data_IF_575954761776
#
_entry.id   IF_575954761776
#
_cell.length_a   1.000
_cell.length_b   1.000
_cell.length_c   1.000
_cell.angle_alpha   90.00
_cell.angle_beta   90.00
_cell.angle_gamma   90.00
#
_symmetry.space_group_name_H-M   'P 1'
#
loop_
_entity.id
_entity.type
_entity.pdbx_description
1 polymer ?
#
# COMPACT_ATOMS: atom_id res chain seq x y z
N UNK A 1 -13.13 3.87 -11.25
CA UNK A 1 -12.47 3.16 -12.04
C UNK A 1 -12.18 2.18 -10.44
N UNK A 2 -12.09 1.57 -10.43
CA UNK A 2 -11.62 0.69 -9.35
C UNK A 2 -10.45 0.34 -9.17
N UNK A 3 -8.87 0.77 -8.55
CA UNK A 3 -7.90 0.91 -8.45
C UNK A 3 -6.84 -0.20 -8.49
N UNK A 4 -8.29 -1.66 -7.78
CA UNK A 4 -7.27 -2.92 -7.10
C UNK A 4 -8.30 -3.76 -8.06
N UNK A 5 -7.94 -5.01 -7.52
CA UNK A 5 -8.64 -6.22 -8.24
C UNK A 5 -9.15 -7.05 -7.41
N UNK A 6 -10.47 -8.00 -7.58
CA UNK A 6 -10.41 -9.00 -6.56
C UNK A 6 -10.90 -7.92 -4.89
N UNK A 7 -10.96 -8.75 -3.90
CA UNK A 7 -11.31 -8.93 -2.74
C UNK A 7 -10.73 -7.06 -2.15
N UNK A 8 -9.75 -6.78 -2.97
CA UNK A 8 -9.15 -5.32 -2.48
C UNK A 8 -10.33 -3.62 -3.53
N UNK A 9 -10.74 -4.66 -4.38
CA UNK A 9 -11.48 -3.93 -5.58
C UNK A 9 -12.58 -3.46 -4.08
N UNK A 10 -13.33 -4.84 -3.97
CA UNK A 10 -14.80 -4.93 -3.27
C UNK A 10 -14.18 -3.67 -1.61
N UNK A 11 -13.63 -4.12 -1.05
CA UNK A 11 -13.35 -3.23 -0.01
C UNK A 11 -12.89 -1.55 -0.53
N UNK A 12 -12.33 -1.68 -1.70
CA UNK A 12 -12.26 0.31 -2.38
C UNK A 12 -13.97 0.99 -2.56
N UNK A 13 -14.83 -0.47 -2.82
CA UNK A 13 -15.78 0.22 -3.05
C UNK A 13 -16.46 0.97 -1.96
N UNK A 14 -16.13 -0.18 -0.82
CA UNK A 14 -17.21 0.42 0.52
C UNK A 14 -16.08 1.39 1.15
N UNK A 15 -14.70 1.13 1.36
CA UNK A 15 -13.96 2.68 2.04
C UNK A 15 -13.55 2.96 1.27
N UNK A 16 -12.99 3.81 0.10
CA UNK A 16 -12.49 4.36 -0.98
C UNK A 16 -11.24 3.76 -1.03
N UNK A 17 -10.26 4.46 -2.00
CA UNK A 17 -9.28 4.06 -2.50
C UNK A 17 -8.58 4.02 -1.03
N UNK A 18 -8.59 5.38 -0.15
CA UNK A 18 -7.84 6.07 0.67
C UNK A 18 -7.24 4.85 1.84
N UNK A 19 -8.75 4.86 2.10
CA UNK A 19 -8.65 3.66 3.34
C UNK A 19 -8.44 2.38 3.27
N UNK A 20 -8.65 1.88 1.83
CA UNK A 20 -8.36 0.22 1.42
C UNK A 20 -6.77 0.79 1.38
N UNK A 21 -5.64 1.78 1.10
CA UNK A 21 -4.27 1.85 0.81
C UNK A 21 -3.93 1.79 2.05
N UNK A 22 -4.34 2.27 3.01
CA UNK A 22 -4.22 2.31 4.52
C UNK A 22 -4.08 1.08 5.01
N UNK A 23 -5.31 -0.01 4.97
CA UNK A 23 -5.12 -1.00 5.79
C UNK A 23 -4.38 -2.05 4.26
N UNK A 24 -3.98 -2.18 3.66
CA UNK A 24 -2.80 -2.74 2.62
C UNK A 24 -1.37 -2.40 3.52
N UNK A 25 -1.28 -1.19 3.59
CA UNK A 25 -0.12 -0.88 4.18
C UNK A 25 -0.15 -0.79 6.08
N UNK A 26 -0.46 -1.45 6.04
CA UNK A 26 -0.70 -1.47 7.51
C UNK A 26 -0.38 -3.36 7.62
N UNK A 27 -1.75 -4.26 7.01
CA UNK A 27 -2.32 -5.10 7.56
C UNK A 27 -2.07 -6.18 6.30
N UNK A 28 -1.54 -5.48 5.18
CA UNK A 28 -1.22 -6.19 3.83
C UNK A 28 -0.38 -7.78 3.97
N UNK A 29 -1.06 -8.58 3.52
CA UNK A 29 -0.48 -10.14 3.94
C UNK A 29 -0.70 -10.77 5.05
N UNK A 30 -1.48 -10.04 5.89
CA UNK A 30 -2.16 -10.52 7.11
C UNK A 30 -3.72 -10.96 7.05
N UNK A 31 -4.06 -11.92 8.32
CA UNK A 31 -5.23 -11.84 8.45
C UNK A 31 -5.92 -10.28 9.22
N UNK A 32 -7.08 -9.97 8.79
CA UNK A 32 -7.89 -9.14 9.73
C UNK A 32 -8.83 -9.92 10.09
N UNK A 33 -9.38 -9.56 11.46
CA UNK A 33 -10.64 -9.94 11.56
C UNK A 33 -11.86 -8.89 11.66
N UNK A 34 -12.98 -8.83 11.00
CA UNK A 34 -14.17 -7.97 10.91
C UNK A 34 -15.40 -8.49 12.09
N UNK A 35 -15.06 -7.50 12.96
CA UNK A 35 -16.08 -7.68 14.08
C UNK A 35 -17.52 -7.36 13.67
N UNK A 36 -18.42 -8.21 13.92
CA UNK A 36 -19.84 -8.03 14.08
C UNK A 36 -20.14 -6.83 14.63
N UNK A 37 -19.65 -6.66 15.45
CA UNK A 37 -19.81 -4.49 15.89
C UNK A 37 -18.72 -4.39 16.11
N UNK A 38 -18.30 -3.15 15.61
CA UNK A 38 -16.90 -2.64 15.60
C UNK A 38 -16.77 -1.90 17.01
N UNK A 39 -15.58 -2.02 17.47
CA UNK A 39 -15.58 -0.69 18.46
C UNK A 39 -14.47 -0.51 18.30
N UNK A 40 -13.92 0.67 19.14
CA UNK A 40 -12.90 2.23 19.11
C UNK A 40 -11.76 0.66 19.41
N UNK A 41 -11.66 -0.15 20.05
CA UNK A 41 -10.71 -1.01 20.42
C UNK A 41 -10.14 -2.02 19.41
N UNK A 42 -11.02 -2.10 18.26
CA UNK A 42 -10.76 -3.14 17.31
C UNK A 42 -9.61 -2.69 16.09
N UNK A 43 -8.78 -3.61 15.50
CA UNK A 43 -7.86 -3.46 14.85
C UNK A 43 -8.14 -2.69 13.59
N UNK A 44 -9.23 -3.62 13.18
CA UNK A 44 -10.11 -2.68 11.45
C UNK A 44 -9.96 -0.88 12.32
N UNK A 45 -10.67 -0.97 13.11
CA UNK A 45 -11.57 0.82 13.39
C UNK A 45 -10.42 1.81 13.73
N UNK A 46 -8.77 1.58 14.02
CA UNK A 46 -7.76 1.55 14.44
C UNK A 46 -7.10 2.82 12.86
N UNK A 47 -7.40 1.58 12.20
CA UNK A 47 -6.65 1.84 11.50
C UNK A 47 -7.63 2.52 10.21
N UNK A 48 -9.14 2.81 10.16
CA UNK A 48 -9.69 3.10 9.04
C UNK A 48 -10.55 3.35 9.86
N UNK A 49 -10.93 4.09 10.90
CA UNK A 49 -11.86 4.36 11.47
C UNK A 49 -13.23 3.91 11.76
N UNK A 50 -14.42 4.13 12.82
CA UNK A 50 -15.53 3.58 13.23
C UNK A 50 -16.47 3.40 12.12
N UNK A 51 -16.90 4.80 11.62
CA UNK A 51 -18.07 4.82 10.55
C UNK A 51 -17.35 4.12 9.35
N UNK A 52 -16.25 4.07 8.96
CA UNK A 52 -15.73 3.06 7.70
C UNK A 52 -15.57 1.31 8.13
N UNK A 53 -15.13 1.25 9.54
CA UNK A 53 -15.84 -0.01 9.82
C UNK A 53 -17.12 -1.13 10.07
N UNK A 54 -18.06 0.51 10.34
CA UNK A 54 -19.37 -0.63 10.45
C UNK A 54 -19.61 -0.40 8.82
N UNK A 55 -19.13 0.34 7.87
CA UNK A 55 -19.79 0.12 6.40
C UNK A 55 -19.23 -1.22 5.63
N UNK A 56 -18.03 -1.44 6.28
CA UNK A 56 -17.34 -2.81 5.79
C UNK A 56 -18.11 -3.59 6.61
N UNK A 57 -18.05 -3.83 7.40
CA UNK A 57 -19.10 -5.06 8.37
C UNK A 57 -20.41 -5.45 8.07
N UNK A 58 -20.76 -4.44 7.69
CA UNK A 58 -22.42 -4.64 7.06
C UNK A 58 -22.13 -5.17 5.54
N UNK A 59 -21.19 -5.02 4.74
CA UNK A 59 -21.42 -5.17 3.23
C UNK A 59 -20.60 -6.42 3.50
N UNK A 60 -19.30 -7.27 4.08
CA UNK A 60 -18.27 -8.12 4.21
C UNK A 60 -19.03 -9.20 5.17
N UNK A 61 -19.94 -8.37 5.81
CA UNK A 61 -20.02 -9.78 7.51
C UNK A 61 -18.76 -9.35 8.12
N UNK A 62 -19.38 -10.66 9.65
CA UNK A 62 -18.39 -10.13 10.45
C UNK A 62 -17.82 -12.15 10.05
N UNK A 63 -16.09 -11.86 9.95
CA UNK A 63 -15.40 -12.66 9.56
C UNK A 63 -13.73 -12.44 9.35
N UNK A 64 -13.09 -13.23 9.47
CA UNK A 64 -11.61 -13.28 8.96
C UNK A 64 -11.07 -12.96 7.25
N UNK A 65 -10.77 -11.78 7.31
CA UNK A 65 -10.30 -11.85 5.61
C UNK A 65 -8.82 -11.59 5.66
N UNK A 66 -8.54 -12.63 4.64
CA UNK A 66 -7.22 -12.39 4.51
C UNK A 66 -7.24 -11.06 3.14
N UNK A 67 -6.25 -10.05 3.54
CA UNK A 67 -5.53 -8.84 3.04
C UNK A 67 -4.39 -9.45 2.17
N UNK A 68 -5.04 -8.92 0.87
CA UNK A 68 -4.05 -8.98 0.18
C UNK A 68 -2.73 -8.13 -0.02
N UNK A 69 -1.29 -8.72 0.03
CA UNK A 69 -0.37 -7.42 -0.19
C UNK A 69 -0.09 -6.90 -1.34
N UNK A 70 -0.77 -6.79 -2.44
CA UNK A 70 -0.46 -6.23 -3.80
C UNK A 70 0.99 -6.29 -4.52
N UNK A 71 0.97 -4.91 -5.05
CA UNK A 71 2.09 -4.21 -5.40
C UNK A 71 2.55 -3.16 -3.82
N UNK A 72 1.72 -3.15 -3.38
CA UNK A 72 1.42 -2.33 -2.43
C UNK A 72 3.30 -2.10 -0.93
N UNK A 73 3.21 -3.78 -0.58
CA UNK A 73 4.32 -4.23 0.39
C UNK A 73 5.14 -4.93 -0.44
N UNK A 74 6.42 -5.43 0.01
CA UNK A 74 7.46 -6.44 -0.23
C UNK A 74 7.97 -6.49 -1.39
N UNK A 75 8.27 -7.24 -2.36
CA UNK A 75 8.59 -7.79 -3.49
C UNK A 75 7.88 -7.03 -4.61
N UNK A 76 6.20 -6.85 -4.22
CA UNK A 76 5.34 -5.73 -5.54
C UNK A 76 5.90 -4.28 -5.62
N UNK A 77 6.17 -3.74 -4.34
CA UNK A 77 6.65 -1.81 -3.84
C UNK A 77 7.84 -1.84 -4.70
N UNK A 78 8.89 -3.15 -4.45
CA UNK A 78 10.00 -2.86 -5.14
C UNK A 78 10.12 -2.94 -6.49
N UNK A 79 8.94 -3.83 -6.87
CA UNK A 79 9.33 -3.67 -8.62
C UNK A 79 8.69 -2.35 -9.23
N UNK A 80 7.74 -1.84 -8.58
CA UNK A 80 6.97 -0.18 -8.96
C UNK A 80 8.03 0.75 -8.88
N UNK A 81 8.73 0.94 -7.53
CA UNK A 81 10.41 1.87 -7.59
C UNK A 81 10.72 1.42 -8.85
N UNK A 82 11.25 0.47 -8.63
CA UNK A 82 11.94 -0.11 -10.08
C UNK A 82 11.56 0.84 -11.26
N UNK A 83 10.14 0.23 -11.57
CA UNK A 83 9.15 1.06 -12.79
C UNK A 83 10.03 2.20 -12.92
N UNK A 84 9.41 3.51 -11.66
CA UNK A 84 10.08 4.82 -11.80
C UNK A 84 10.92 5.00 -11.95
N UNK A 85 12.08 4.31 -11.65
CA UNK A 85 13.03 4.64 -11.33
C UNK A 85 14.18 4.48 -12.84
N UNK A 86 13.38 3.70 -13.56
CA UNK A 86 12.97 3.07 -15.29
C UNK A 86 13.00 4.49 -15.95
N UNK A 87 11.75 4.78 -15.73
CA UNK A 87 11.48 6.05 -16.44
C UNK A 87 12.00 7.26 -16.30
N UNK A 88 12.78 7.51 -14.98
CA UNK A 88 13.59 8.47 -14.22
C UNK A 88 15.05 8.13 -15.34
N UNK A 89 15.17 6.96 -16.01
CA UNK A 89 16.55 6.66 -16.73
C UNK A 89 17.43 6.36 -16.01
N UNK A 90 17.46 6.06 -15.16
CA UNK A 90 18.10 5.32 -14.28
C UNK A 90 18.32 3.82 -14.41
N UNK A 91 20.06 3.64 -14.64
CA UNK A 91 20.49 1.99 -14.96
C UNK A 91 20.25 0.74 -14.42
N UNK A 92 20.22 -0.27 -14.78
CA UNK A 92 19.09 -1.54 -14.05
C UNK A 92 20.21 -1.88 -13.13
N UNK A 93 21.46 -1.92 -13.30
CA UNK A 93 22.45 -2.06 -11.94
C UNK A 93 21.99 -1.13 -10.48
N UNK A 94 21.83 -0.09 -10.89
CA UNK A 94 22.21 0.96 -10.26
C UNK A 94 20.55 0.39 -9.34
N UNK A 95 19.56 0.51 -9.90
CA UNK A 95 18.01 0.28 -9.49
C UNK A 95 17.99 -1.22 -8.44
N UNK A 96 18.86 -1.96 -8.95
CA UNK A 96 19.47 -3.40 -8.59
C UNK A 96 19.79 -3.32 -7.10
N UNK A 97 20.78 -2.03 -6.90
CA UNK A 97 21.76 -2.07 -5.71
C UNK A 97 20.74 -1.37 -4.71
N UNK A 98 19.88 0.42 -5.53
CA UNK A 98 19.22 0.81 -4.17
C UNK A 98 18.20 0.09 -3.95
N UNK A 99 17.45 -0.51 -4.71
CA UNK A 99 16.39 -1.59 -4.20
C UNK A 99 16.38 -2.81 -3.34
N UNK A 100 17.44 -3.39 -3.37
CA UNK A 100 17.96 -4.91 -2.74
C UNK A 100 17.33 -5.86 -3.82
N UNK A 101 17.47 -5.87 -5.10
CA UNK A 101 16.94 -6.45 -5.77
C UNK A 101 17.47 -7.06 -6.98
N UNK A 102 17.58 -8.78 -7.93
CA UNK A 102 18.59 -8.68 -9.04
C UNK A 102 17.96 -7.93 -10.14
N UNK A 103 18.85 -7.70 -10.76
CA UNK A 103 18.71 -7.11 -12.18
C UNK A 103 17.96 -7.87 -13.20
N UNK A 104 17.84 -9.30 -12.97
CA UNK A 104 16.86 -9.98 -14.21
C UNK A 104 15.77 -9.79 -13.75
N UNK A 105 15.24 -8.93 -12.34
CA UNK A 105 14.00 -8.36 -11.87
C UNK A 105 13.94 -6.82 -12.38
N UNK A 106 15.05 -6.39 -12.11
CA UNK A 106 14.56 -4.56 -12.91
C UNK A 106 14.22 -5.02 -14.53
N UNK A 107 15.21 -6.49 -15.36
CA UNK A 107 14.61 -6.38 -16.78
C UNK A 107 13.34 -6.79 -16.63
N UNK A 108 12.64 -7.71 -15.87
CA UNK A 108 11.46 -7.86 -16.57
C UNK A 108 10.15 -6.67 -15.76
N UNK A 109 11.02 -6.06 -14.97
CA UNK A 109 10.28 -4.65 -14.33
C UNK A 109 9.88 -3.95 -16.21
N UNK A 110 11.11 -4.20 -16.70
CA UNK A 110 11.08 -2.86 -17.52
C UNK A 110 10.17 -3.76 -19.05
N UNK A 111 10.48 -5.16 -19.26
CA UNK A 111 9.39 -5.50 -20.14
C UNK A 111 7.76 -5.53 -19.42
N UNK A 112 7.78 -5.42 -18.87
CA UNK A 112 6.23 -5.20 -17.89
C UNK A 112 5.84 -3.78 -17.95
N UNK A 113 4.63 -3.38 -18.49
CA UNK A 113 4.06 -2.05 -18.08
C UNK A 113 3.54 -1.95 -16.89
N UNK A 114 4.68 -1.62 -16.29
CA UNK A 114 4.13 -1.30 -14.61
C UNK A 114 3.94 -0.18 -14.64
N UNK A 115 4.14 1.37 -15.04
CA UNK A 115 3.87 2.36 -15.22
C UNK A 115 1.98 2.74 -15.21
N UNK A 116 1.51 2.09 -15.60
CA UNK A 116 0.35 2.25 -16.29
C UNK A 116 -1.03 2.04 -14.60
N UNK A 117 0.12 1.72 -13.59
CA UNK A 117 -0.37 1.14 -12.32
C UNK A 117 -1.03 2.54 -11.08
N UNK A 118 -1.85 2.68 -10.80
CA UNK A 118 -2.20 3.56 -10.03
C UNK A 118 -1.60 3.93 -8.78
N UNK A 119 -0.74 2.92 -8.80
CA UNK A 119 0.54 3.07 -7.21
C UNK A 119 1.52 4.16 -8.00
N UNK A 120 1.58 4.69 -8.75
CA UNK A 120 2.11 5.47 -8.71
C UNK A 120 2.21 7.13 -8.29
N UNK A 121 0.97 7.44 -8.52
CA UNK A 121 0.61 8.79 -7.92
C UNK A 121 0.48 8.86 -6.32
N UNK A 122 -0.10 7.39 -5.72
CA UNK A 122 0.03 6.82 -4.40
C UNK A 122 1.43 6.93 -3.67
N UNK A 123 2.38 6.27 -4.53
CA UNK A 123 3.91 6.61 -4.23
C UNK A 123 4.36 7.79 -3.70
N UNK A 124 4.24 8.80 -4.59
CA UNK A 124 4.40 9.89 -4.77
C UNK A 124 3.96 10.69 -3.75
N UNK A 125 2.96 10.80 -3.40
CA UNK A 125 2.17 11.43 -2.42
C UNK A 125 2.44 11.27 -1.08
N UNK A 126 2.83 9.61 -0.82
CA UNK A 126 3.75 8.99 0.37
C UNK A 126 4.78 9.21 0.65
N UNK A 127 5.54 10.09 -0.23
CA UNK A 127 6.63 10.32 -0.02
C UNK A 127 7.05 12.03 0.27
N UNK A 128 5.87 12.35 -0.24
CA UNK A 128 5.48 13.83 0.39
C UNK A 128 5.13 13.73 1.84
N UNK A 129 4.38 12.97 2.37
CA UNK A 129 4.29 12.87 3.53
C UNK A 129 4.76 12.50 4.52
N UNK A 130 5.35 11.57 4.09
CA UNK A 130 7.33 11.00 5.07
C UNK A 130 8.20 12.27 5.34
N UNK A 131 8.01 12.78 3.84
CA UNK A 131 9.07 14.32 4.20
C UNK A 131 8.35 15.42 5.08
N UNK A 132 7.23 15.28 5.18
CA UNK A 132 6.17 16.12 5.93
C UNK A 132 6.56 15.36 7.38
N UNK A 133 6.75 14.33 7.93
CA UNK A 133 7.16 13.54 9.39
C UNK A 133 8.32 13.80 9.68
N UNK A 134 9.15 13.91 8.27
CA UNK A 134 10.16 13.67 9.00
C UNK A 134 11.07 15.25 9.15
N UNK A 135 10.36 16.03 9.91
CA UNK A 135 10.79 17.39 9.88
C UNK A 135 10.45 17.91 11.40
N UNK A 136 10.33 16.37 12.16
CA UNK A 136 10.49 16.36 14.13
C UNK A 136 10.99 15.65 14.62
N UNK A 137 12.80 15.74 14.21
CA UNK A 137 13.61 15.44 15.03
C UNK A 137 15.05 15.87 14.87
N UNK A 138 14.82 17.38 14.87
CA UNK A 138 16.10 18.10 15.02
C UNK A 138 16.03 18.58 16.40
N UNK A 139 16.23 18.43 17.60
CA UNK A 139 16.77 19.27 19.28
C UNK A 139 17.18 18.17 19.63
N UNK A 140 18.52 18.30 20.49
CA UNK A 140 19.43 18.84 21.08
C UNK A 140 19.86 18.17 21.61
N UNK A 141 21.59 18.39 21.75
CA UNK A 141 22.70 18.56 22.49
C UNK A 141 22.91 17.87 24.02
N UNK A 142 23.58 16.55 24.09
CA UNK A 142 24.69 16.59 24.74
C UNK A 142 25.86 15.92 24.82
#
# INVERSE_FOLDING_TARGET
>A
MNNFTGVLADIENVIGTAATLQLVKERGGTKINIPKKPTEKCQLVQIIGLSLAEKLSLEFGSGEVLIPMGHFKGMGRKKVLAAQMLEQGLSSNKIAAELDIHERTVRRVKEKNYLGLPLIEYIEEQERKEKEHGKSCCHTHA
#
